data_IF_614224291897
#
_entry.id   IF_614224291897
#
_cell.length_a   1.000
_cell.length_b   1.000
_cell.length_c   1.000
_cell.angle_alpha   90.00
_cell.angle_beta   90.00
_cell.angle_gamma   90.00
#
_symmetry.space_group_name_H-M   'P 1'
#
loop_
_entity.id
_entity.type
_entity.pdbx_description
1 polymer ?
#
# COMPACT_ATOMS: atom_id res chain seq x y z
N UNK A 1 -57.28 44.87 8.00
CA UNK A 1 -56.83 45.85 7.39
C UNK A 1 -55.71 46.34 7.65
N UNK A 2 -54.48 46.24 7.17
CA UNK A 2 -53.92 45.81 5.98
C UNK A 2 -53.48 47.23 5.41
N UNK A 3 -52.08 47.52 5.67
CA UNK A 3 -51.37 48.45 4.94
C UNK A 3 -50.09 47.53 4.71
N UNK A 4 -50.00 47.44 3.07
CA UNK A 4 -48.74 46.72 2.29
C UNK A 4 -47.68 48.05 2.18
N UNK A 5 -46.87 47.95 2.83
CA UNK A 5 -45.26 48.64 1.77
C UNK A 5 -44.36 47.71 1.55
N UNK A 6 -44.76 48.15 0.46
CA UNK A 6 -44.07 47.16 -0.89
C UNK A 6 -42.28 47.02 -0.50
N UNK A 7 -42.00 45.41 -0.40
CA UNK A 7 -40.76 45.48 -0.32
C UNK A 7 -40.07 44.57 -1.54
N UNK A 8 -40.45 45.27 -2.62
CA UNK A 8 -39.96 45.09 -4.03
C UNK A 8 -38.61 45.09 -4.27
N UNK A 9 -37.98 46.21 -3.77
CA UNK A 9 -36.27 46.90 -3.90
C UNK A 9 -35.32 45.72 -3.39
N UNK A 10 -35.69 44.76 -2.61
CA UNK A 10 -34.32 44.34 -1.68
C UNK A 10 -34.76 42.48 -1.88
N UNK A 11 -35.35 42.23 -3.34
CA UNK A 11 -34.79 41.08 -3.71
C UNK A 11 -33.51 40.88 -4.94
N UNK A 12 -33.06 42.23 -5.35
CA UNK A 12 -31.89 42.13 -6.21
C UNK A 12 -30.22 42.23 -6.14
N UNK A 13 -30.76 42.24 -4.54
CA UNK A 13 -29.11 41.90 -4.35
C UNK A 13 -28.21 41.06 -3.75
N UNK A 14 -29.81 39.61 -3.40
CA UNK A 14 -29.08 38.79 -3.14
C UNK A 14 -28.71 37.71 -4.37
N UNK A 15 -28.13 38.00 -5.60
CA UNK A 15 -27.90 37.66 -6.25
C UNK A 15 -26.13 37.38 -6.78
N UNK A 16 -25.24 38.35 -6.21
CA UNK A 16 -23.93 38.80 -6.78
C UNK A 16 -23.53 38.01 -5.48
N UNK A 17 -22.77 37.00 -4.82
CA UNK A 17 -21.84 36.97 -4.03
C UNK A 17 -21.98 35.15 -3.12
N UNK A 18 -21.23 34.53 -4.33
CA UNK A 18 -21.05 32.69 -4.21
C UNK A 18 -19.92 32.64 -4.71
N UNK A 19 -18.62 33.26 -4.47
CA UNK A 19 -17.40 33.30 -5.00
C UNK A 19 -17.27 31.52 -3.99
N UNK A 20 -17.69 30.73 -4.08
CA UNK A 20 -16.71 29.48 -3.25
C UNK A 20 -17.05 28.59 -4.51
N UNK A 21 -16.75 28.46 -5.78
CA UNK A 21 -16.40 27.51 -6.96
C UNK A 21 -15.23 27.32 -6.94
N UNK A 22 -14.22 27.78 -6.57
CA UNK A 22 -12.46 27.71 -6.57
C UNK A 22 -12.07 26.76 -6.16
N UNK A 23 -12.64 26.39 -4.83
CA UNK A 23 -11.59 25.45 -3.95
C UNK A 23 -12.27 23.95 -4.35
N UNK A 24 -13.56 23.64 -4.99
CA UNK A 24 -13.98 22.38 -5.22
C UNK A 24 -13.22 22.03 -6.60
N UNK A 25 -13.26 23.14 -7.47
CA UNK A 25 -12.65 22.62 -8.88
C UNK A 25 -11.25 22.51 -8.96
N UNK A 26 -10.63 23.21 -7.40
CA UNK A 26 -9.00 22.99 -7.29
C UNK A 26 -9.09 21.52 -6.48
N UNK A 27 -9.36 21.07 -5.47
CA UNK A 27 -8.80 19.51 -5.30
C UNK A 27 -9.31 18.78 -6.17
N UNK A 28 -10.59 18.76 -7.39
CA UNK A 28 -10.94 18.13 -8.89
C UNK A 28 -9.47 18.36 -9.47
N UNK A 29 -9.34 19.31 -9.72
CA UNK A 29 -8.18 19.37 -10.82
C UNK A 29 -7.07 18.87 -10.50
N UNK A 30 -6.66 18.83 -8.94
CA UNK A 30 -5.48 18.06 -8.39
C UNK A 30 -5.60 16.45 -8.27
N UNK A 31 -6.43 16.03 -8.50
CA UNK A 31 -7.22 14.56 -8.05
C UNK A 31 -7.39 14.31 -9.61
N UNK A 32 -7.69 15.25 -10.78
CA UNK A 32 -8.09 14.52 -12.37
C UNK A 32 -6.68 14.58 -13.11
N UNK A 33 -5.64 15.35 -12.92
CA UNK A 33 -4.11 15.28 -13.66
C UNK A 33 -3.53 14.33 -13.72
N UNK A 34 -3.57 12.97 -12.61
CA UNK A 34 -2.21 12.29 -12.73
C UNK A 34 -1.18 12.81 -12.86
N UNK A 35 -0.58 13.61 -12.44
CA UNK A 35 0.75 14.36 -12.95
C UNK A 35 1.04 13.62 -11.18
N UNK A 36 0.63 13.69 -10.14
CA UNK A 36 1.06 13.14 -9.03
C UNK A 36 1.53 11.85 -9.35
N UNK A 37 2.74 11.51 -9.84
CA UNK A 37 3.56 10.67 -9.28
C UNK A 37 4.92 11.26 -8.41
N UNK A 38 4.57 11.66 -7.44
CA UNK A 38 5.09 12.73 -6.91
C UNK A 38 6.44 11.93 -6.31
N UNK A 39 7.48 12.84 -6.18
CA UNK A 39 8.82 11.83 -6.61
C UNK A 39 9.27 10.87 -5.67
N UNK A 40 8.65 10.94 -4.17
CA UNK A 40 8.16 10.55 -3.12
C UNK A 40 7.86 9.15 -3.44
N UNK A 41 6.82 8.35 -4.39
CA UNK A 41 6.57 7.49 -4.85
C UNK A 41 7.45 6.78 -5.61
N UNK A 42 8.48 7.31 -6.23
CA UNK A 42 9.18 6.45 -7.08
C UNK A 42 10.45 6.30 -6.12
N UNK A 43 10.50 7.16 -5.06
CA UNK A 43 11.76 7.40 -4.53
C UNK A 43 11.68 5.71 -3.55
N UNK A 44 10.16 5.70 -2.87
CA UNK A 44 9.69 5.01 -2.24
C UNK A 44 9.88 3.29 -2.88
N UNK A 45 9.31 3.37 -4.16
CA UNK A 45 9.36 2.23 -4.76
C UNK A 45 10.61 1.37 -5.41
N UNK A 46 11.62 2.34 -5.24
CA UNK A 46 13.16 2.02 -5.54
C UNK A 46 13.56 1.64 -3.92
N UNK A 47 13.26 2.57 -2.61
CA UNK A 47 13.75 1.85 -1.45
C UNK A 47 13.14 0.65 -1.27
N UNK A 48 11.98 0.35 -1.50
CA UNK A 48 11.14 -1.41 -1.46
C UNK A 48 12.31 -2.07 -2.39
N UNK A 49 12.08 -1.79 -3.70
CA UNK A 49 12.59 -2.95 -4.44
C UNK A 49 14.51 -3.22 -4.03
N UNK A 50 14.84 -2.19 -3.62
CA UNK A 50 16.15 -2.17 -3.50
C UNK A 50 16.42 -2.90 -1.84
N UNK A 51 15.24 -3.01 -1.12
CA UNK A 51 15.54 -3.66 0.40
C UNK A 51 14.96 -5.04 -0.11
N UNK A 52 13.60 -5.50 -0.97
CA UNK A 52 13.95 -6.72 -1.29
C UNK A 52 14.48 -7.36 -2.03
N UNK A 53 15.99 -6.73 -2.72
CA UNK A 53 16.92 -7.57 -3.51
C UNK A 53 17.64 -7.77 -2.41
N UNK A 54 17.69 -6.84 -1.58
CA UNK A 54 18.78 -7.17 0.04
C UNK A 54 18.60 -8.57 0.19
N UNK A 55 17.51 -9.28 0.24
CA UNK A 55 16.98 -10.42 0.64
C UNK A 55 17.10 -11.57 -0.12
N UNK A 56 16.27 -11.03 -1.45
CA UNK A 56 16.41 -12.37 -2.90
C UNK A 56 17.90 -12.67 -3.37
N UNK A 57 18.31 -11.88 -3.18
CA UNK A 57 19.64 -11.73 -3.92
C UNK A 57 20.39 -13.25 -3.03
N UNK A 58 19.79 -13.45 -1.83
CA UNK A 58 20.33 -14.87 -0.87
C UNK A 58 19.69 -16.17 -1.74
N UNK A 59 18.99 -16.06 -2.06
CA UNK A 59 17.79 -16.73 -2.92
C UNK A 59 17.95 -16.89 -4.42
N UNK A 60 18.90 -16.10 -4.94
CA UNK A 60 19.84 -15.88 -6.26
C UNK A 60 18.45 -15.73 -7.18
N UNK A 61 18.12 -14.71 -7.26
CA UNK A 61 16.96 -13.90 -7.28
C UNK A 61 16.64 -12.57 -6.96
N UNK A 62 16.09 -11.92 -8.38
CA UNK A 62 15.77 -10.08 -7.84
C UNK A 62 14.48 -9.69 -8.63
N UNK A 63 13.75 -8.66 -8.03
CA UNK A 63 12.49 -8.07 -8.67
C UNK A 63 13.25 -6.54 -9.89
N UNK A 64 12.53 -6.22 -10.20
CA UNK A 64 13.06 -4.85 -11.04
C UNK A 64 11.43 -3.94 -11.15
N UNK A 65 10.36 -4.54 -11.02
CA UNK A 65 9.24 -3.93 -11.07
C UNK A 65 8.24 -4.43 -9.90
N UNK A 66 8.37 -4.04 -8.84
CA UNK A 66 7.54 -4.24 -7.59
C UNK A 66 6.16 -4.90 -7.85
N UNK A 67 5.59 -3.98 -8.62
CA UNK A 67 3.99 -3.92 -8.72
C UNK A 67 3.71 -5.13 -9.76
N UNK A 68 4.69 -5.94 -10.67
CA UNK A 68 4.86 -6.71 -11.40
C UNK A 68 5.05 -8.43 -11.44
N UNK A 69 6.43 -7.95 -10.23
CA UNK A 69 6.80 -9.75 -10.01
C UNK A 69 6.46 -9.77 -8.91
N UNK A 70 6.20 -9.14 -8.10
CA UNK A 70 4.99 -10.25 -6.97
C UNK A 70 3.73 -10.77 -7.40
N UNK A 71 2.90 -10.15 -8.55
CA UNK A 71 1.60 -10.26 -8.68
C UNK A 71 1.50 -12.12 -9.34
N UNK A 72 2.33 -12.76 -9.29
CA UNK A 72 2.34 -14.38 -9.09
C UNK A 72 2.26 -14.95 -7.74
N UNK A 73 2.64 -14.21 -6.97
CA UNK A 73 3.28 -14.82 -5.01
C UNK A 73 4.10 -15.54 -4.84
N UNK A 74 5.00 -16.18 -6.44
CA UNK A 74 5.90 -16.98 -5.98
C UNK A 74 7.32 -16.05 -5.37
N UNK A 75 8.09 -14.96 -5.73
CA UNK A 75 8.96 -14.14 -4.87
C UNK A 75 8.07 -13.77 -4.05
N UNK A 76 7.05 -12.85 -3.66
CA UNK A 76 6.61 -12.93 -2.51
C UNK A 76 6.89 -13.73 -1.27
N UNK A 77 6.34 -14.90 -1.45
CA UNK A 77 6.75 -15.99 -0.98
C UNK A 77 7.91 -15.98 -0.15
N UNK A 78 8.90 -16.41 -1.06
CA UNK A 78 10.08 -16.53 -1.37
C UNK A 78 10.90 -15.23 0.06
N UNK A 79 10.72 -14.86 -0.47
CA UNK A 79 11.15 -13.00 0.35
C UNK A 79 10.90 -13.44 1.54
N UNK A 80 9.35 -13.80 2.19
CA UNK A 80 8.98 -13.88 3.30
C UNK A 80 9.85 -15.24 4.14
N UNK A 81 9.65 -16.06 3.30
CA UNK A 81 10.54 -17.47 3.74
C UNK A 81 12.16 -16.84 3.99
N UNK A 82 12.99 -16.25 3.10
CA UNK A 82 14.11 -16.01 3.62
C UNK A 82 14.34 -14.56 4.57
N UNK A 83 13.18 -13.81 4.90
CA UNK A 83 13.39 -12.83 6.11
C UNK A 83 12.95 -13.34 7.19
N UNK A 84 12.26 -14.63 7.28
CA UNK A 84 11.82 -15.18 8.55
C UNK A 84 12.47 -16.50 9.11
N UNK A 85 13.16 -17.11 8.16
CA UNK A 85 13.95 -18.17 8.30
C UNK A 85 12.69 -19.26 8.38
N UNK A 86 11.88 -19.36 8.21
CA UNK A 86 10.74 -20.24 7.94
C UNK A 86 10.23 -20.46 7.09
N UNK A 87 9.17 -21.93 6.49
CA UNK A 87 9.32 -22.09 5.11
C UNK A 87 7.64 -22.20 5.30
N UNK A 88 7.49 -21.52 4.26
CA UNK A 88 5.93 -21.65 3.73
C UNK A 88 5.23 -22.60 2.97
N UNK A 89 3.88 -22.45 3.08
CA UNK A 89 3.20 -23.80 2.12
C UNK A 89 3.89 -23.93 0.85
N UNK A 90 3.79 -25.09 0.47
CA UNK A 90 3.90 -25.30 -1.13
C UNK A 90 3.56 -24.43 -2.13
N UNK A 91 3.95 -23.78 -2.60
CA UNK A 91 3.26 -23.02 -3.69
C UNK A 91 2.79 -23.65 -4.86
N UNK A 92 1.10 -23.02 -5.08
CA UNK A 92 0.69 -23.75 -6.57
C UNK A 92 1.35 -23.23 -8.06
N UNK A 93 1.11 -24.46 -8.70
CA UNK A 93 1.88 -24.06 -9.84
C UNK A 93 1.26 -24.24 -11.04
N UNK A 94 1.73 -23.01 -11.58
CA UNK A 94 0.11 -22.70 -13.07
C UNK A 94 0.43 -21.54 -13.27
N UNK A 95 -0.03 -20.57 -14.43
CA UNK A 95 -0.06 -19.24 -14.90
C UNK A 95 -1.44 -18.86 -15.03
N UNK A 96 -2.33 -19.55 -14.45
CA UNK A 96 -3.83 -19.16 -14.54
C UNK A 96 -3.96 -17.64 -13.19
N UNK A 97 -4.65 -17.04 -13.16
CA UNK A 97 -4.98 -16.28 -12.18
C UNK A 97 -5.44 -16.71 -10.72
N UNK A 98 -5.93 -17.61 -10.67
CA UNK A 98 -6.48 -18.35 -8.98
C UNK A 98 -5.11 -19.04 -8.41
N UNK A 99 -4.09 -19.79 -9.83
CA UNK A 99 -3.02 -19.79 -8.78
C UNK A 99 -2.26 -18.98 -8.01
N UNK A 100 -1.80 -17.62 -8.75
CA UNK A 100 -1.26 -16.25 -8.30
C UNK A 100 -2.15 -16.00 -7.30
N UNK A 101 -3.65 -15.78 -7.20
CA UNK A 101 -4.60 -15.57 -6.03
C UNK A 101 -3.95 -16.75 -4.79
N UNK A 102 -3.79 -18.10 -5.45
CA UNK A 102 -4.25 -18.73 -4.26
C UNK A 102 -2.05 -18.82 -3.23
N UNK A 103 -1.31 -18.22 -4.60
CA UNK A 103 0.17 -17.92 -3.77
C UNK A 103 0.42 -16.82 -2.89
N UNK A 104 -0.38 -15.76 -3.34
CA UNK A 104 -0.87 -14.80 -2.50
C UNK A 104 -1.32 -14.83 -1.70
N UNK A 105 -2.39 -15.79 -1.52
CA UNK A 105 -2.87 -15.70 -0.51
C UNK A 105 -2.08 -16.71 1.15
N UNK A 106 -1.27 -17.20 0.42
CA UNK A 106 -0.37 -18.66 1.62
C UNK A 106 0.61 -17.20 1.91
N UNK A 107 0.71 -16.17 1.25
CA UNK A 107 1.91 -15.33 1.53
C UNK A 107 1.27 -14.33 3.03
N UNK A 108 0.29 -13.61 2.35
CA UNK A 108 -0.50 -13.14 3.48
C UNK A 108 -1.10 -13.69 4.84
N UNK A 109 -1.71 -15.16 4.97
CA UNK A 109 -1.96 -15.93 6.10
C UNK A 109 -0.76 -15.77 6.34
N UNK A 110 0.43 -16.41 6.11
CA UNK A 110 1.67 -16.29 6.91
C UNK A 110 2.15 -15.22 7.38
N UNK A 111 1.76 -13.73 6.73
CA UNK A 111 1.56 -12.27 7.50
C UNK A 111 0.71 -12.04 8.66
N UNK A 112 -0.37 -12.76 8.66
CA UNK A 112 -1.15 -12.82 9.58
C UNK A 112 -0.76 -13.56 10.47
N UNK A 113 -0.68 -14.47 10.74
CA UNK A 113 -0.15 -15.48 11.58
C UNK A 113 1.39 -14.89 12.24
N UNK A 114 1.62 -13.77 12.05
CA UNK A 114 2.96 -13.13 12.66
C UNK A 114 2.39 -12.02 13.28
N UNK A 115 0.90 -11.56 13.35
CA UNK A 115 0.31 -11.04 14.45
C UNK A 115 0.17 -9.68 13.19
N UNK A 116 0.28 -9.23 11.77
CA UNK A 116 0.04 -8.32 11.53
C UNK A 116 -1.16 -7.72 10.90
N UNK A 117 -2.12 -7.18 11.41
CA UNK A 117 -3.51 -6.59 10.83
C UNK A 117 -3.60 -6.65 8.97
N UNK A 118 -3.98 -6.91 8.22
CA UNK A 118 -4.03 -6.39 7.02
C UNK A 118 -5.24 -6.18 6.89
N UNK A 119 -5.60 -4.69 6.93
CA UNK A 119 -6.54 -3.88 6.84
C UNK A 119 -6.56 -3.53 5.08
N UNK A 120 -7.77 -4.41 4.30
CA UNK A 120 -7.98 -3.41 3.31
C UNK A 120 -6.61 -4.00 1.82
N UNK A 121 -6.04 -4.63 2.42
CA UNK A 121 -4.78 -5.64 1.31
C UNK A 121 -5.44 -7.07 1.21
N UNK A 122 -6.26 -7.35 0.11
CA UNK A 122 -6.01 -9.25 -0.45
C UNK A 122 -5.31 -9.20 -1.61
N UNK A 123 -5.83 -10.74 -1.63
CA UNK A 123 -4.56 -11.50 -2.78
C UNK A 123 -5.34 -10.49 -4.21
N UNK A 124 -6.25 -10.07 -4.34
CA UNK A 124 -6.63 -9.37 -5.64
C UNK A 124 -6.17 -8.20 -5.90
N UNK A 125 -6.31 -7.77 -5.11
CA UNK A 125 -5.32 -5.92 -5.04
C UNK A 125 -3.79 -6.45 -5.83
N UNK A 126 -3.12 -7.24 -5.39
CA UNK A 126 -1.64 -7.74 -5.17
C UNK A 126 -1.66 -8.23 -6.98
N UNK A 127 -2.49 -9.22 -7.25
CA UNK A 127 -2.49 -10.24 -8.50
C UNK A 127 -2.75 -9.09 -9.66
N UNK A 128 -3.81 -8.44 -9.25
CA UNK A 128 -3.67 -7.15 -10.68
C UNK A 128 -2.65 -6.09 -10.81
N UNK A 129 -2.09 -5.97 -9.42
CA UNK A 129 -0.90 -4.77 -9.98
C UNK A 129 -1.26 -3.39 -8.94
N UNK A 130 -2.13 -3.66 -8.09
CA UNK A 130 -2.35 -2.14 -7.65
C UNK A 130 -1.27 -1.38 -6.36
N UNK A 131 -0.65 -0.88 -7.28
CA UNK A 131 0.30 0.47 -6.64
C UNK A 131 0.05 0.27 -5.58
N UNK A 132 -1.21 1.32 -4.63
CA UNK A 132 -0.76 1.48 -3.14
C UNK A 132 -0.91 0.29 -2.41
N UNK A 133 -1.76 -0.87 -2.85
CA UNK A 133 -2.17 -1.97 -2.37
C UNK A 133 -0.67 -2.48 -2.20
N UNK A 134 0.27 -2.91 -3.28
CA UNK A 134 1.69 -3.73 -3.41
C UNK A 134 2.52 -2.91 -2.58
N UNK A 135 2.73 -1.65 -2.72
CA UNK A 135 3.60 -1.02 -1.78
C UNK A 135 2.76 -0.75 -0.01
N UNK A 136 2.01 -0.76 0.32
CA UNK A 136 1.56 -0.91 1.17
C UNK A 136 1.86 -2.48 2.30
N UNK A 137 1.70 -3.44 1.65
CA UNK A 137 1.91 -4.80 1.63
C UNK A 137 3.48 -5.29 1.74
N UNK A 138 3.88 -4.16 1.10
CA UNK A 138 5.80 -4.43 1.08
C UNK A 138 6.09 -3.59 2.46
N UNK A 139 5.47 -2.27 2.81
CA UNK A 139 5.96 -1.11 3.99
C UNK A 139 5.43 -2.12 5.37
N UNK A 140 4.34 -2.83 5.38
CA UNK A 140 3.78 -3.39 5.90
C UNK A 140 4.95 -4.88 6.64
N UNK A 141 5.50 -6.13 5.48
CA UNK A 141 6.71 -6.56 5.79
C UNK A 141 7.86 -5.93 6.51
N UNK A 142 8.26 -4.78 5.85
CA UNK A 142 9.71 -4.11 6.25
C UNK A 142 9.27 -4.11 7.97
N UNK A 143 8.35 -3.26 8.29
CA UNK A 143 8.38 -2.72 9.76
C UNK A 143 7.70 -4.14 10.32
N UNK A 144 7.23 -5.18 10.27
CA UNK A 144 7.12 -6.57 11.14
C UNK A 144 8.43 -6.91 11.22
N UNK A 145 9.73 -7.40 10.00
CA UNK A 145 10.15 -8.30 10.07
C UNK A 145 11.83 -7.46 9.72
N UNK A 146 12.35 -6.29 9.84
CA UNK A 146 13.56 -5.19 9.39
C UNK A 146 13.72 -4.76 10.85
N UNK A 147 12.37 -4.31 11.61
CA UNK A 147 12.35 -3.27 12.59
C UNK A 147 12.56 -4.23 13.80
N UNK A 148 11.73 -5.19 13.90
CA UNK A 148 11.51 -5.93 15.30
C UNK A 148 12.25 -7.39 15.42
N UNK A 149 13.14 -7.10 14.92
CA UNK A 149 14.49 -8.35 14.96
C UNK A 149 15.75 -7.54 15.70
N UNK A 150 15.27 -6.28 15.57
CA UNK A 150 16.69 -5.34 16.58
C UNK A 150 16.54 -5.54 17.95
N UNK A 151 15.33 -6.23 18.99
CA UNK A 151 14.70 -6.06 19.98
C UNK A 151 15.41 -7.54 21.30
N UNK A 152 16.19 -7.53 20.06
CA UNK A 152 16.71 -9.10 21.05
C UNK A 152 18.32 -9.15 20.95
N UNK A 153 18.98 -8.05 21.28
CA UNK A 153 20.37 -8.03 21.12
C UNK A 153 20.98 -7.38 22.29
N UNK A 154 20.65 -7.20 23.04
CA UNK A 154 20.52 -6.17 24.20
C UNK A 154 19.82 -5.78 26.18
N UNK A 155 20.28 -7.48 26.18
CA UNK A 155 19.56 -7.43 27.70
C UNK A 155 20.24 -9.09 28.50
N UNK A 156 21.35 -9.28 27.79
CA UNK A 156 22.18 -10.42 29.13
C UNK A 156 22.50 -9.30 30.43
N UNK A 157 21.54 -9.57 31.29
CA UNK A 157 22.22 -8.82 32.32
C UNK A 157 23.44 -9.94 32.96
N UNK A 158 24.37 -9.35 32.89
CA UNK A 158 25.93 -10.09 33.60
C UNK A 158 25.48 -9.08 34.81
N UNK A 159 24.85 -9.68 36.12
CA UNK A 159 24.82 -9.36 37.49
C UNK A 159 24.82 -10.23 38.17
N UNK A 160 26.03 -10.82 38.40
CA UNK A 160 26.32 -11.17 39.92
C UNK A 160 27.01 -12.55 39.37
#
# INVERSE_FOLDING_TARGET
>A
MMEIVDNRHNMSQYKQNSEDGGYMEQEEEWEREGLLDPAWEKQQRKTFTAWCNSHLRKANTNIDNIEEDFRNGLKLMLLLEVISGETLAKPDRGKMRFHKIANVNKALDFIANKGVKLVSIGAEEIVDGNTKMTLGLIWTIILRFAIQDISVEGKTSDKL
#
